data_IF_909663232878
#
_entry.id   IF_909663232878
#
_cell.length_a   1.000
_cell.length_b   1.000
_cell.length_c   1.000
_cell.angle_alpha   90.00
_cell.angle_beta   90.00
_cell.angle_gamma   90.00
#
_symmetry.space_group_name_H-M   'P 1'
#
loop_
_entity.id
_entity.type
_entity.pdbx_description
1 polymer ?
#
# COMPACT_ATOMS: atom_id res chain seq x y z
N UNK A 1 -4.03 -6.64 19.47
CA UNK A 1 -5.07 -6.79 18.85
C UNK A 1 -5.91 -5.65 18.25
N UNK A 2 -6.12 -4.78 19.28
CA UNK A 2 -7.06 -3.37 18.77
C UNK A 2 -5.85 -2.91 17.23
N UNK A 3 -4.46 -2.97 17.47
CA UNK A 3 -3.45 -2.92 16.16
C UNK A 3 -3.98 -3.48 15.06
N UNK A 4 -4.00 -5.02 14.99
CA UNK A 4 -4.42 -5.33 13.73
C UNK A 4 -5.65 -5.13 13.27
N UNK A 5 -6.66 -4.93 14.06
CA UNK A 5 -8.02 -3.88 13.71
C UNK A 5 -8.32 -2.90 12.64
N UNK A 6 -6.87 -2.03 13.62
CA UNK A 6 -6.93 -0.40 12.96
C UNK A 6 -6.42 -1.15 12.07
N UNK A 7 -5.30 -1.51 11.96
CA UNK A 7 -4.49 -1.72 10.55
C UNK A 7 -5.39 -2.66 8.95
N UNK A 8 -6.33 -3.48 9.52
CA UNK A 8 -7.45 -4.23 8.56
C UNK A 8 -8.49 -3.16 8.02
N UNK A 9 -8.69 -2.46 8.95
CA UNK A 9 -9.62 -1.20 8.76
C UNK A 9 -9.08 -0.04 7.56
N UNK A 10 -7.66 0.27 8.17
CA UNK A 10 -7.35 1.31 7.30
C UNK A 10 -6.64 0.81 5.71
N UNK A 11 -6.44 -0.55 5.79
CA UNK A 11 -6.16 -1.38 4.25
C UNK A 11 -7.82 -1.28 3.09
N UNK A 12 -8.82 -1.55 4.17
CA UNK A 12 -10.18 -1.34 3.46
C UNK A 12 -10.30 -0.27 3.25
N UNK A 13 -10.24 0.65 4.02
CA UNK A 13 -10.47 2.36 3.66
C UNK A 13 -9.78 2.33 2.36
N UNK A 14 -7.93 2.21 2.16
CA UNK A 14 -7.14 2.59 1.60
C UNK A 14 -7.63 1.94 -0.14
N UNK A 15 -7.99 0.92 -0.30
CA UNK A 15 -8.66 0.17 -1.44
C UNK A 15 -9.59 0.91 -1.64
N UNK A 16 -11.11 1.21 -0.60
CA UNK A 16 -11.49 2.09 -1.62
C UNK A 16 -11.44 3.66 -1.50
N UNK A 17 -10.79 4.03 -1.36
CA UNK A 17 -10.15 5.38 -1.71
C UNK A 17 -9.26 5.12 -2.85
N UNK A 18 -8.47 3.95 -3.32
CA UNK A 18 -7.78 3.60 -4.67
C UNK A 18 -9.08 4.00 -5.65
N UNK A 19 -9.86 3.03 -5.29
CA UNK A 19 -11.42 2.48 -6.23
C UNK A 19 -12.02 3.79 -6.72
N UNK A 20 -11.97 4.89 -5.89
CA UNK A 20 -12.91 6.03 -5.88
C UNK A 20 -11.78 6.99 -6.90
N UNK A 21 -10.76 6.41 -6.98
CA UNK A 21 -9.52 7.67 -7.45
C UNK A 21 -9.49 7.04 -9.10
N UNK A 22 -9.78 5.80 -9.06
CA UNK A 22 -10.34 4.89 -10.93
C UNK A 22 -8.98 3.77 -10.58
N UNK A 23 -8.56 3.56 -9.62
CA UNK A 23 -7.59 2.22 -9.38
C UNK A 23 -8.50 0.86 -9.29
N UNK A 24 -7.61 -0.02 -10.29
CA UNK A 24 -8.54 -1.03 -9.73
C UNK A 24 -7.76 -2.05 -9.18
N UNK A 25 -8.25 -2.36 -7.91
CA UNK A 25 -7.91 -3.26 -6.62
C UNK A 25 -7.41 -4.69 -7.02
N UNK A 26 -6.66 -4.92 -7.02
CA UNK A 26 -6.25 -6.61 -7.30
C UNK A 26 -5.91 -7.92 -6.25
N UNK A 27 -5.32 -7.02 -5.27
CA UNK A 27 -5.34 -8.05 -3.80
C UNK A 27 -5.42 -6.78 -2.62
N UNK A 28 -5.55 -7.26 -2.02
CA UNK A 28 -5.19 -7.17 -0.65
C UNK A 28 -4.66 -7.97 0.54
N UNK A 29 -3.49 -6.80 0.86
CA UNK A 29 -2.91 -8.25 1.97
C UNK A 29 -2.19 -9.33 1.13
N UNK A 30 -1.12 -8.73 0.37
CA UNK A 30 -0.55 -10.23 -0.67
C UNK A 30 0.14 -10.44 0.10
N UNK A 31 0.95 -11.72 0.28
CA UNK A 31 1.74 -12.08 0.79
C UNK A 31 2.05 -13.43 -0.19
N UNK A 32 3.80 -13.69 -0.30
CA UNK A 32 4.01 -15.45 -1.07
C UNK A 32 3.89 -16.23 0.11
N UNK A 33 3.79 -17.54 -0.68
CA UNK A 33 3.54 -18.41 0.79
C UNK A 33 4.97 -18.70 0.81
N UNK A 34 4.47 -18.83 2.25
CA UNK A 34 5.42 -19.26 3.56
C UNK A 34 6.32 -17.73 4.02
N UNK A 35 5.42 -16.46 3.77
CA UNK A 35 5.84 -15.50 4.70
C UNK A 35 5.40 -14.98 5.06
N UNK A 36 5.63 -13.80 6.57
CA UNK A 36 4.87 -13.50 7.08
C UNK A 36 4.87 -12.01 7.00
N UNK A 37 5.47 -11.23 5.78
CA UNK A 37 5.19 -10.18 5.23
C UNK A 37 3.96 -9.85 4.14
N UNK A 38 3.94 -9.01 4.01
CA UNK A 38 2.76 -8.53 3.03
C UNK A 38 2.80 -7.65 2.39
N UNK A 39 2.70 -7.26 1.00
CA UNK A 39 1.76 -5.85 0.20
C UNK A 39 0.54 -5.94 0.90
N UNK A 40 0.23 -4.33 1.40
CA UNK A 40 -1.51 -4.12 1.98
C UNK A 40 -1.97 -4.47 0.86
N UNK A 41 -1.59 -3.56 -0.38
CA UNK A 41 -2.41 -2.95 -1.33
C UNK A 41 -1.54 -3.35 -2.77
N UNK A 42 -2.68 -3.74 -3.71
CA UNK A 42 -1.57 -3.88 -4.88
C UNK A 42 -2.65 -3.37 -6.22
N UNK A 43 -2.65 -2.22 -6.61
CA UNK A 43 -3.70 -2.17 -7.96
C UNK A 43 -3.26 -1.75 -8.82
N UNK A 44 -3.72 -1.33 -9.66
CA UNK A 44 -3.72 -0.76 -11.52
C UNK A 44 -4.02 1.10 -11.35
N UNK A 45 -3.14 1.28 -11.60
CA UNK A 45 -3.54 2.61 -12.21
C UNK A 45 -3.24 3.09 -13.83
N UNK A 46 -4.18 2.70 -14.35
CA UNK A 46 -3.95 2.83 -15.94
C UNK A 46 -2.90 1.74 -16.03
N UNK A 47 -2.05 1.82 -16.94
CA UNK A 47 -0.97 0.50 -16.97
C UNK A 47 0.09 0.57 -15.62
N UNK A 48 -0.40 1.34 -14.81
CA UNK A 48 1.03 1.28 -14.08
C UNK A 48 0.12 0.27 -12.69
N UNK A 49 0.85 -0.45 -12.23
CA UNK A 49 1.37 -1.63 -11.36
C UNK A 49 1.76 -1.06 -10.04
N UNK A 50 1.09 -0.77 -9.14
CA UNK A 50 0.99 0.11 -7.51
C UNK A 50 1.37 -1.01 -7.32
N UNK A 51 2.34 -0.95 -6.14
CA UNK A 51 2.31 -1.77 -4.93
C UNK A 51 2.50 -0.80 -3.48
N UNK A 52 1.45 -0.67 -2.90
CA UNK A 52 1.04 0.19 -1.79
C UNK A 52 1.14 -0.07 -0.26
N UNK A 53 2.22 0.55 0.54
CA UNK A 53 2.48 0.42 2.22
C UNK A 53 1.02 0.95 2.38
N UNK A 54 0.51 0.33 3.11
CA UNK A 54 -0.42 1.42 4.21
C UNK A 54 0.37 1.16 5.74
N UNK A 55 0.34 2.89 6.40
CA UNK A 55 0.69 2.89 7.56
C UNK A 55 -0.91 3.36 7.88
N UNK A 56 -1.00 3.28 9.53
CA UNK A 56 -2.32 3.85 10.32
C UNK A 56 -1.61 4.65 11.83
N UNK A 57 -2.21 5.72 12.25
CA UNK A 57 -1.67 5.52 13.60
C UNK A 57 -2.97 6.64 14.18
N UNK A 58 -3.11 6.22 15.18
CA UNK A 58 -4.56 7.31 15.71
C UNK A 58 -4.05 8.18 16.97
N UNK A 59 -4.98 8.96 16.51
CA UNK A 59 -4.29 9.81 17.62
C UNK A 59 -4.31 11.14 16.83
N UNK A 60 -3.10 12.37 17.28
CA UNK A 60 -3.42 13.59 16.89
C UNK A 60 -1.43 14.06 16.74
N UNK A 61 -0.32 13.37 17.18
CA UNK A 61 0.47 13.38 16.86
C UNK A 61 1.19 13.09 15.35
N UNK A 62 0.08 13.34 14.15
CA UNK A 62 0.46 13.26 12.75
C UNK A 62 0.77 11.85 12.15
N UNK A 63 1.18 11.78 11.05
CA UNK A 63 1.01 10.90 9.75
C UNK A 63 2.31 9.97 10.41
N UNK A 64 2.35 8.44 10.21
CA UNK A 64 3.26 7.52 9.85
C UNK A 64 4.71 8.15 9.33
N UNK A 65 5.81 8.69 9.31
CA UNK A 65 6.47 9.11 8.15
C UNK A 65 6.77 8.19 7.15
N UNK A 66 6.73 8.63 6.44
CA UNK A 66 7.38 7.77 5.25
C UNK A 66 8.50 6.83 5.39
N UNK A 67 9.67 7.34 5.95
CA UNK A 67 11.20 6.42 5.86
C UNK A 67 10.53 5.43 6.71
N UNK A 68 9.36 5.14 7.61
CA UNK A 68 9.39 3.52 8.26
C UNK A 68 9.32 3.04 7.85
N UNK A 69 8.56 3.31 5.93
CA UNK A 69 8.34 1.88 5.03
C UNK A 69 9.21 1.49 4.65
N UNK A 70 9.46 0.20 4.95
CA UNK A 70 10.50 -0.76 4.93
C UNK A 70 10.54 -0.70 2.82
N UNK A 71 11.36 0.08 2.62
CA UNK A 71 11.27 -0.14 1.00
C UNK A 71 11.95 -1.42 0.24
N UNK A 72 13.55 -2.06 0.96
CA UNK A 72 13.62 -2.90 0.52
C UNK A 72 12.65 -4.43 0.49
N UNK A 73 11.73 -4.54 1.47
CA UNK A 73 10.68 -5.47 1.96
C UNK A 73 9.96 -5.40 0.45
N UNK A 74 9.54 -4.32 0.27
CA UNK A 74 8.27 -3.89 -0.37
C UNK A 74 8.27 -4.17 -1.98
N UNK A 75 10.10 -4.23 -2.16
CA UNK A 75 10.68 -4.38 -3.51
C UNK A 75 11.30 -5.84 -3.46
N UNK A 76 11.02 -6.69 -2.58
CA UNK A 76 11.62 -8.04 -3.03
C UNK A 76 10.06 -8.56 -3.17
N UNK A 77 8.96 -8.02 -2.01
CA UNK A 77 7.87 -8.44 -2.29
C UNK A 77 7.25 -8.16 -3.72
N UNK A 78 7.28 -6.93 -4.28
CA UNK A 78 7.08 -6.91 -5.66
C UNK A 78 7.68 -7.44 -6.81
N UNK A 79 8.94 -8.04 -6.64
CA UNK A 79 9.67 -9.18 -7.22
C UNK A 79 8.71 -10.30 -7.33
N UNK A 80 8.69 -10.71 -6.09
CA UNK A 80 7.92 -11.92 -5.84
C UNK A 80 6.29 -11.69 -6.87
N UNK A 81 6.05 -11.33 -6.44
CA UNK A 81 4.61 -10.92 -7.14
C UNK A 81 4.60 -10.94 -8.25
N UNK A 82 5.54 -10.29 -9.19
CA UNK A 82 5.61 -10.25 -10.44
C UNK A 82 6.28 -11.34 -11.44
N UNK A 83 7.15 -12.40 -10.38
CA UNK A 83 7.75 -13.34 -10.73
C UNK A 83 6.54 -14.79 -10.98
N UNK A 84 5.48 -14.26 -10.51
CA UNK A 84 4.02 -15.52 -10.58
C UNK A 84 3.20 -15.22 -11.48
N UNK A 85 3.11 -14.34 -12.47
CA UNK A 85 2.65 -13.40 -13.63
C UNK A 85 3.36 -13.91 -14.45
N UNK A 86 2.58 -14.83 -15.33
CA UNK A 86 2.67 -15.14 -16.54
C UNK A 86 3.23 -14.02 -17.54
N UNK A 87 2.36 -13.13 -17.50
CA UNK A 87 2.28 -12.11 -18.71
C UNK A 87 3.66 -11.32 -18.17
N UNK A 88 4.32 -10.89 -19.31
CA UNK A 88 5.35 -10.48 -19.56
C UNK A 88 4.70 -8.80 -19.16
N UNK A 89 5.66 -7.92 -18.14
CA UNK A 89 4.65 -6.79 -17.98
C UNK A 89 5.11 -5.78 -18.75
N UNK A 90 3.87 -5.30 -20.03
CA UNK A 90 3.94 -4.29 -20.33
C UNK A 90 3.79 -2.79 -19.81
N UNK A 91 3.62 -3.03 -18.55
CA UNK A 91 3.43 -1.97 -17.69
C UNK A 91 4.59 -1.53 -16.80
N UNK A 92 4.29 -0.60 -16.66
CA UNK A 92 5.04 0.06 -14.89
C UNK A 92 5.07 -0.21 -14.11
N UNK A 93 5.85 -0.30 -12.98
CA UNK A 93 5.38 -0.83 -11.61
C UNK A 93 6.03 1.02 -10.66
N UNK A 94 4.85 1.10 -9.77
CA UNK A 94 5.31 1.84 -9.07
C UNK A 94 4.94 1.37 -7.55
N UNK A 95 6.05 2.23 -6.71
CA UNK A 95 5.48 2.24 -5.30
C UNK A 95 4.87 3.43 -4.36
N UNK A 96 3.43 3.09 -3.96
CA UNK A 96 2.83 4.12 -3.24
C UNK A 96 3.14 4.06 -1.96
N UNK A 97 2.94 5.23 -0.67
CA UNK A 97 2.47 4.63 0.93
C UNK A 97 1.12 5.32 0.64
N UNK A 98 0.61 4.78 1.45
CA UNK A 98 -1.23 5.64 2.34
C UNK A 98 -0.54 5.74 3.44
N UNK A 99 -0.85 6.79 3.83
CA UNK A 99 -0.67 7.00 5.06
C UNK A 99 -2.33 7.69 5.94
N UNK A 100 -2.64 7.11 7.07
CA UNK A 100 -3.96 7.60 7.66
C UNK A 100 -3.66 7.76 8.75
N UNK A 101 -4.55 8.42 9.29
CA UNK A 101 -4.45 9.48 10.83
C UNK A 101 -5.92 9.15 11.36
N UNK A 102 -6.13 8.59 12.51
CA UNK A 102 -7.24 7.96 13.13
C UNK A 102 -7.83 8.90 13.95
N UNK A 103 -8.43 9.97 13.82
CA UNK A 103 -8.41 11.25 14.72
C UNK A 103 -10.03 10.77 15.57
N UNK A 104 -10.64 9.98 15.67
CA UNK A 104 -11.67 9.76 16.02
C UNK A 104 -12.65 8.61 14.96
N UNK A 105 -13.67 7.77 16.47
CA UNK A 105 -13.90 6.53 15.83
C UNK A 105 -14.55 6.84 14.05
N UNK A 106 -15.05 7.61 13.57
CA UNK A 106 -15.62 7.96 12.34
C UNK A 106 -14.82 9.04 11.62
N UNK A 107 -14.03 9.22 12.13
CA UNK A 107 -12.82 10.68 10.82
C UNK A 107 -11.17 10.19 11.36
N UNK A 108 -10.60 9.90 9.70
CA UNK A 108 -9.82 9.63 9.53
C UNK A 108 -8.98 10.50 8.15
N UNK A 109 -8.03 11.30 8.29
CA UNK A 109 -7.42 12.10 7.40
C UNK A 109 -6.06 11.19 6.92
N UNK A 110 -5.94 10.91 5.62
CA UNK A 110 -5.53 9.96 4.59
C UNK A 110 -4.77 11.17 3.51
N UNK A 111 -3.10 10.85 3.73
CA UNK A 111 -2.14 11.01 2.61
C UNK A 111 -1.71 10.14 1.94
N UNK A 112 -1.70 10.52 0.30
CA UNK A 112 -1.44 9.33 -0.60
C UNK A 112 0.22 9.58 -0.98
N UNK A 113 1.10 9.74 -0.83
CA UNK A 113 2.30 9.33 -1.69
C UNK A 113 2.90 8.98 -2.46
N UNK A 114 2.22 9.29 -3.81
CA UNK A 114 2.56 8.62 -5.41
C UNK A 114 3.81 8.67 -5.54
N UNK A 115 4.43 7.27 -6.01
CA UNK A 115 5.88 7.45 -6.70
C UNK A 115 6.98 7.57 -4.99
N UNK A 116 6.49 6.92 -4.06
CA UNK A 116 7.21 6.93 -3.24
C UNK A 116 8.77 6.81 -3.09
N UNK A 117 8.92 5.82 -3.77
CA UNK A 117 10.06 5.35 -4.03
C UNK A 117 10.65 5.79 -5.35
N UNK A 118 10.33 6.88 -5.69
CA UNK A 118 11.36 7.36 -7.24
C UNK A 118 12.67 7.38 -6.71
N UNK A 119 13.36 7.38 -7.91
CA UNK A 119 15.17 7.04 -7.75
C UNK A 119 15.22 8.56 -8.85
N UNK A 120 15.91 9.62 -8.31
CA UNK A 120 16.32 10.26 -9.49
C UNK A 120 17.42 9.85 -10.30
N UNK A 121 17.61 9.35 -11.66
CA UNK A 121 17.70 9.07 -12.50
C UNK A 121 19.10 9.66 -12.80
#
# INVERSE_FOLDING_TARGET
MKDNNLFEKAVKASARYCELKGYEVVEQNWSPEGSDESVPLIAYEDDVLVFIDVTVRSGFEGFVPESETDRETMEVLAAKYLAQTDDEPNFEVRFDIISMMVVREDRAMLKHHINAFSVAA
#
